data_IF_690392563691
#
_entry.id   IF_690392563691
#
_cell.length_a   1.000
_cell.length_b   1.000
_cell.length_c   1.000
_cell.angle_alpha   90.00
_cell.angle_beta   90.00
_cell.angle_gamma   90.00
#
_symmetry.space_group_name_H-M   'P 1'
#
loop_
_entity.id
_entity.type
_entity.pdbx_description
1 polymer ?
#
# COMPACT_ATOMS: atom_id res chain seq x y z
N UNK A 1 45.30 51.65 0.50
CA UNK A 1 44.43 52.42 0.78
C UNK A 1 43.59 52.50 1.75
N UNK A 2 43.07 53.47 2.30
CA UNK A 2 41.91 53.99 3.66
C UNK A 2 40.68 53.74 2.76
N UNK A 3 39.33 53.48 3.71
CA UNK A 3 38.11 54.23 3.33
C UNK A 3 37.66 55.17 3.56
N UNK A 4 36.42 55.46 3.26
CA UNK A 4 35.16 56.22 4.21
C UNK A 4 33.97 55.55 3.99
N UNK A 5 32.85 54.91 5.08
CA UNK A 5 32.36 55.68 6.36
C UNK A 5 30.70 56.29 5.60
N UNK A 6 29.95 56.35 6.24
CA UNK A 6 29.03 57.35 7.61
C UNK A 6 27.75 56.79 7.98
N UNK A 7 27.06 57.26 8.91
CA UNK A 7 27.25 56.75 10.12
C UNK A 7 26.21 56.78 10.90
N UNK A 8 26.08 56.90 12.69
CA UNK A 8 24.65 56.92 13.47
C UNK A 8 25.06 58.39 13.88
N UNK A 9 23.90 58.45 14.52
CA UNK A 9 23.67 58.90 16.14
C UNK A 9 22.47 57.85 16.76
N UNK A 10 23.20 57.41 17.89
CA UNK A 10 22.96 57.96 19.63
C UNK A 10 21.62 58.56 19.89
N UNK A 11 21.01 58.15 20.74
CA UNK A 11 21.83 58.24 22.30
C UNK A 11 21.40 57.58 23.57
N UNK A 12 21.52 57.11 24.15
CA UNK A 12 22.10 57.52 25.23
C UNK A 12 20.78 57.02 26.88
N UNK A 13 21.17 56.86 28.23
CA UNK A 13 22.00 56.50 28.90
C UNK A 13 21.22 55.17 29.73
N UNK A 14 22.01 54.14 30.59
CA UNK A 14 22.62 54.21 31.94
C UNK A 14 22.25 53.37 32.86
N UNK A 15 22.28 52.36 34.04
CA UNK A 15 23.85 53.01 34.66
C UNK A 15 24.75 51.71 35.41
N UNK A 16 25.80 51.45 35.10
CA UNK A 16 26.90 50.66 36.17
C UNK A 16 26.41 50.82 37.90
N UNK A 17 27.20 50.35 38.80
CA UNK A 17 28.79 49.35 38.96
C UNK A 17 28.64 48.33 39.76
N UNK A 18 29.29 47.70 39.88
CA UNK A 18 29.89 46.62 40.92
C UNK A 18 31.05 45.70 40.65
N UNK A 19 32.47 45.64 41.33
CA UNK A 19 34.08 45.58 41.16
C UNK A 19 34.21 43.67 41.42
N UNK A 20 34.77 42.75 40.95
CA UNK A 20 36.24 43.24 40.68
C UNK A 20 37.00 42.92 42.02
N UNK A 21 38.55 42.58 42.14
CA UNK A 21 39.34 41.83 40.92
C UNK A 21 39.71 40.32 41.25
N UNK A 22 40.74 39.63 41.41
CA UNK A 22 42.27 39.59 40.68
C UNK A 22 43.02 38.42 40.28
N UNK A 23 43.95 38.33 39.46
CA UNK A 23 45.19 37.81 39.04
C UNK A 23 44.72 36.00 39.18
N UNK A 24 45.42 34.87 38.26
CA UNK A 24 46.93 35.69 37.14
C UNK A 24 47.74 34.82 36.53
N UNK A 25 48.35 34.88 35.35
CA UNK A 25 49.20 33.82 34.82
C UNK A 25 49.78 33.01 34.90
N UNK A 26 50.77 32.40 34.42
CA UNK A 26 51.55 31.62 33.27
C UNK A 26 52.14 30.73 32.97
N UNK A 27 53.02 30.18 31.89
CA UNK A 27 52.84 30.02 30.06
C UNK A 27 53.78 29.35 29.64
N UNK A 28 53.69 28.85 28.43
CA UNK A 28 55.02 28.92 27.48
C UNK A 28 55.27 26.58 27.73
N UNK A 29 56.14 26.46 26.74
CA UNK A 29 56.78 24.95 25.93
C UNK A 29 58.31 24.85 25.83
N UNK A 30 58.52 24.44 25.25
CA UNK A 30 58.66 23.25 24.04
C UNK A 30 59.55 21.87 24.63
N UNK A 31 59.61 21.31 23.00
CA UNK A 31 60.55 20.04 22.77
C UNK A 31 60.81 18.81 22.92
N UNK A 32 61.44 18.45 21.79
CA UNK A 32 61.98 16.50 22.27
C UNK A 32 63.91 16.52 21.69
N UNK A 33 64.10 15.40 22.67
CA UNK A 33 65.18 15.01 21.02
C UNK A 33 64.91 13.56 21.38
N UNK A 34 65.78 12.48 20.45
CA UNK A 34 65.89 10.97 20.53
C UNK A 34 66.85 10.25 20.20
N UNK A 35 66.59 8.33 20.87
CA UNK A 35 67.72 7.48 20.34
C UNK A 35 67.26 6.18 20.37
N UNK A 36 66.79 5.48 19.39
CA UNK A 36 67.54 4.53 18.62
C UNK A 36 68.91 2.93 19.83
N UNK A 37 68.01 2.45 19.11
CA UNK A 37 69.05 0.93 19.13
C UNK A 37 68.35 -0.91 18.72
N UNK A 38 68.21 -0.90 17.65
CA UNK A 38 68.40 -2.49 16.91
C UNK A 38 67.45 -3.47 17.56
N UNK A 39 66.87 -4.30 17.02
CA UNK A 39 67.72 -5.03 15.98
C UNK A 39 66.21 -6.39 15.39
N UNK A 40 66.30 -7.17 14.60
CA UNK A 40 65.27 -7.64 13.62
C UNK A 40 65.85 -9.41 13.10
N UNK A 41 64.62 -9.79 12.68
CA UNK A 41 64.48 -11.08 12.02
C UNK A 41 64.83 -12.40 12.56
N UNK A 42 64.26 -13.46 12.16
CA UNK A 42 62.94 -14.27 11.76
C UNK A 42 62.36 -15.70 11.82
N UNK A 43 61.32 -15.89 12.61
CA UNK A 43 60.47 -16.94 11.58
C UNK A 43 60.30 -18.34 12.40
N UNK A 44 59.67 -19.12 11.86
CA UNK A 44 59.47 -20.58 11.84
C UNK A 44 58.43 -20.98 13.37
N UNK A 45 57.63 -22.24 12.52
CA UNK A 45 56.15 -22.18 12.40
C UNK A 45 54.95 -22.67 13.05
N UNK A 46 53.99 -22.78 12.59
CA UNK A 46 52.83 -23.40 13.32
C UNK A 46 53.26 -25.26 13.30
N UNK A 47 52.67 -26.03 14.42
CA UNK A 47 52.38 -27.59 14.73
C UNK A 47 50.78 -27.58 15.39
N UNK A 48 50.00 -28.80 14.77
CA UNK A 48 49.14 -28.57 14.93
C UNK A 48 48.59 -29.45 16.87
N UNK A 49 47.46 -28.79 17.29
CA UNK A 49 47.12 -30.03 18.15
C UNK A 49 46.20 -31.12 17.97
N UNK A 50 46.84 -32.48 18.48
CA UNK A 50 45.71 -33.34 17.65
C UNK A 50 44.90 -33.44 19.28
N UNK A 51 43.02 -34.06 18.97
CA UNK A 51 42.29 -34.55 19.58
C UNK A 51 42.93 -35.34 20.62
N UNK A 52 42.44 -35.54 21.57
CA UNK A 52 42.23 -36.42 22.79
C UNK A 52 40.76 -36.57 23.11
N UNK A 53 40.15 -37.57 23.03
CA UNK A 53 38.88 -37.84 23.04
C UNK A 53 38.00 -37.72 24.75
N UNK A 54 36.77 -37.62 24.53
CA UNK A 54 36.49 -37.20 25.47
C UNK A 54 35.08 -37.92 25.29
N UNK A 55 34.58 -38.66 26.67
CA UNK A 55 33.73 -39.77 26.72
C UNK A 55 31.88 -39.23 26.07
N UNK A 56 31.47 -39.71 25.54
CA UNK A 56 29.71 -39.33 25.77
C UNK A 56 29.27 -39.94 26.66
N UNK A 57 28.73 -39.09 27.41
CA UNK A 57 27.70 -39.16 28.29
C UNK A 57 26.55 -40.59 28.35
N UNK A 58 25.75 -41.28 29.13
CA UNK A 58 25.06 -41.88 28.79
C UNK A 58 23.62 -41.65 28.56
N UNK A 59 22.81 -42.63 27.30
CA UNK A 59 21.36 -41.98 27.60
C UNK A 59 20.80 -42.26 28.26
N UNK A 60 19.73 -41.53 29.21
CA UNK A 60 18.46 -42.22 30.24
C UNK A 60 17.33 -42.51 29.70
N UNK A 61 16.44 -43.90 29.67
CA UNK A 61 15.19 -43.89 29.16
C UNK A 61 14.41 -43.11 29.40
N UNK A 62 13.37 -42.58 28.22
CA UNK A 62 12.65 -41.85 28.30
C UNK A 62 11.46 -42.91 28.64
N UNK A 63 10.83 -41.82 29.80
CA UNK A 63 9.50 -42.12 30.61
C UNK A 63 8.50 -41.78 29.43
N UNK A 64 7.39 -43.20 29.82
CA UNK A 64 6.75 -42.87 28.65
C UNK A 64 5.40 -41.52 28.96
N UNK A 65 4.77 -41.07 27.68
CA UNK A 65 4.03 -40.03 27.80
C UNK A 65 2.86 -40.32 28.44
N UNK A 66 2.31 -39.82 29.23
CA UNK A 66 0.84 -39.92 29.43
C UNK A 66 -0.06 -39.24 28.47
N UNK A 67 -0.76 -40.21 27.84
CA UNK A 67 -1.76 -39.38 26.85
C UNK A 67 -3.11 -38.38 27.11
N UNK A 68 -2.96 -37.31 26.44
CA UNK A 68 -4.07 -36.34 27.11
C UNK A 68 -5.58 -37.17 26.47
N UNK A 69 -6.44 -36.61 27.42
CA UNK A 69 -7.94 -37.21 26.78
C UNK A 69 -7.90 -36.02 25.69
N UNK A 70 -8.95 -36.65 24.71
CA UNK A 70 -9.21 -35.89 23.23
C UNK A 70 -9.84 -34.80 24.14
N UNK A 71 -10.39 -33.59 23.19
CA UNK A 71 -10.85 -32.55 23.84
C UNK A 71 -12.68 -32.91 23.60
N UNK A 72 -13.74 -31.90 24.57
CA UNK A 72 -15.06 -32.54 24.06
C UNK A 72 -15.32 -32.05 22.81
N UNK A 73 -16.71 -32.71 21.79
CA UNK A 73 -17.06 -32.22 20.98
C UNK A 73 -17.59 -31.11 20.50
N UNK A 74 -17.94 -29.97 19.53
CA UNK A 74 -18.55 -28.74 19.36
C UNK A 74 -20.15 -28.92 20.16
N UNK A 75 -20.86 -27.74 20.67
CA UNK A 75 -22.31 -27.96 20.77
C UNK A 75 -22.99 -27.76 19.36
N UNK A 76 -23.77 -28.55 19.56
CA UNK A 76 -24.61 -28.31 18.12
C UNK A 76 -24.91 -26.90 17.59
N UNK A 77 -25.31 -26.54 16.41
CA UNK A 77 -25.42 -25.74 15.53
C UNK A 77 -27.28 -24.93 16.54
N UNK A 78 -27.80 -23.76 16.04
CA UNK A 78 -28.43 -23.09 16.97
C UNK A 78 -29.70 -23.89 15.75
N UNK A 79 -31.15 -23.78 15.98
CA UNK A 79 -32.37 -23.83 14.99
C UNK A 79 -32.06 -23.29 13.84
N UNK A 80 -32.72 -22.91 12.96
CA UNK A 80 -33.03 -22.14 12.54
C UNK A 80 -34.12 -21.13 12.66
N UNK A 81 -34.25 -20.16 12.45
CA UNK A 81 -35.06 -18.59 12.61
C UNK A 81 -36.33 -18.91 11.81
N UNK A 82 -37.45 -18.88 12.63
CA UNK A 82 -38.44 -19.35 12.33
C UNK A 82 -39.38 -18.31 11.70
N UNK A 83 -39.76 -18.66 10.04
CA UNK A 83 -40.25 -17.43 9.11
C UNK A 83 -41.05 -16.48 9.45
N UNK A 84 -41.08 -15.17 9.38
CA UNK A 84 -41.96 -14.15 9.72
C UNK A 84 -43.05 -14.30 8.84
N UNK A 85 -43.98 -14.11 9.40
CA UNK A 85 -45.37 -13.83 8.70
C UNK A 85 -45.15 -12.47 7.68
N UNK A 86 -45.11 -12.83 6.54
CA UNK A 86 -45.85 -11.21 5.63
C UNK A 86 -47.00 -11.01 5.09
N UNK A 87 -47.48 -9.91 6.09
CA UNK A 87 -48.64 -9.54 6.58
C UNK A 87 -49.32 -8.26 4.98
N UNK A 88 -49.73 -8.88 4.62
CA UNK A 88 -50.68 -8.40 3.14
C UNK A 88 -51.30 -7.16 3.36
N UNK A 89 -51.33 -5.60 3.29
CA UNK A 89 -52.60 -4.76 3.14
C UNK A 89 -51.70 -3.39 2.21
N UNK A 90 -52.13 -3.34 0.67
CA UNK A 90 -51.69 -1.96 0.26
C UNK A 90 -51.64 -1.71 -1.31
N UNK A 91 -53.03 -2.81 -1.85
CA UNK A 91 -53.77 -2.45 -3.20
C UNK A 91 -54.68 -1.97 -3.26
N UNK A 92 -54.82 -0.50 -3.72
CA UNK A 92 -55.99 0.06 -4.01
C UNK A 92 -55.81 1.29 -4.85
N UNK A 93 -55.67 0.72 -6.02
CA UNK A 93 -55.03 1.91 -7.61
C UNK A 93 -55.32 1.18 -8.89
N UNK A 94 -56.72 1.64 -9.13
CA UNK A 94 -57.45 1.64 -10.51
C UNK A 94 -56.71 0.60 -11.99
N UNK A 95 -57.76 -0.75 -12.21
CA UNK A 95 -57.41 -1.22 -12.99
C UNK A 95 -58.45 -1.06 -14.61
N UNK A 96 -58.06 -0.46 -15.85
CA UNK A 96 -58.99 -0.42 -16.73
C UNK A 96 -58.38 -1.36 -17.85
N UNK A 97 -59.42 -2.17 -18.44
CA UNK A 97 -60.02 -2.29 -20.16
C UNK A 97 -58.58 -2.41 -21.01
N UNK A 98 -58.62 -4.19 -21.14
CA UNK A 98 -58.68 -4.85 -22.26
C UNK A 98 -57.83 -4.32 -23.43
N UNK A 99 -56.98 -5.46 -23.75
CA UNK A 99 -56.64 -6.27 -24.89
C UNK A 99 -57.04 -6.26 -26.39
N UNK A 100 -56.36 -6.00 -27.06
CA UNK A 100 -55.86 -6.65 -28.62
C UNK A 100 -55.50 -7.81 -29.05
N UNK A 101 -55.72 -8.49 -29.75
CA UNK A 101 -54.79 -9.43 -31.14
C UNK A 101 -53.53 -10.00 -30.67
N UNK A 102 -53.59 -11.07 -30.91
CA UNK A 102 -52.31 -12.41 -31.46
C UNK A 102 -52.74 -12.52 -32.68
N UNK A 103 -51.74 -13.61 -33.92
CA UNK A 103 -51.97 -14.39 -34.56
C UNK A 103 -50.36 -14.62 -35.37
N UNK A 104 -50.22 -15.32 -35.72
CA UNK A 104 -48.98 -16.37 -36.62
C UNK A 104 -47.57 -15.90 -37.15
N UNK A 105 -46.51 -16.64 -37.23
CA UNK A 105 -46.44 -17.88 -37.61
C UNK A 105 -45.64 -18.59 -37.66
N UNK A 106 -45.43 -20.07 -38.02
CA UNK A 106 -44.15 -20.54 -37.81
C UNK A 106 -43.35 -21.19 -38.61
N UNK A 107 -42.18 -21.72 -38.39
CA UNK A 107 -41.79 -22.36 -39.38
C UNK A 107 -41.24 -21.51 -40.65
N UNK A 108 -39.84 -21.86 -41.46
CA UNK A 108 -38.62 -23.28 -41.70
C UNK A 108 -37.81 -23.04 -41.75
N UNK A 109 -36.51 -24.00 -41.85
CA UNK A 109 -35.39 -23.75 -42.04
C UNK A 109 -34.82 -24.65 -43.26
N UNK A 110 -34.02 -24.34 -43.47
CA UNK A 110 -32.90 -24.69 -45.05
C UNK A 110 -31.53 -23.55 -45.27
N UNK A 111 -30.98 -24.94 -45.92
CA UNK A 111 -29.74 -24.81 -45.68
C UNK A 111 -29.28 -23.90 -47.03
N UNK A 112 -28.00 -23.28 -46.90
CA UNK A 112 -26.68 -23.34 -47.57
C UNK A 112 -26.46 -23.29 -49.04
N UNK A 113 -24.97 -22.12 -49.43
CA UNK A 113 -24.05 -22.23 -50.16
C UNK A 113 -23.83 -21.41 -51.65
N UNK A 114 -22.91 -20.80 -51.41
CA UNK A 114 -22.14 -21.09 -53.00
C UNK A 114 -22.37 -19.58 -54.36
N UNK A 115 -22.29 -19.10 -55.15
CA UNK A 115 -20.46 -18.71 -55.31
C UNK A 115 -19.87 -18.18 -56.37
N UNK A 116 -19.01 -17.22 -56.54
CA UNK A 116 -18.46 -16.63 -57.60
C UNK A 116 -19.01 -15.92 -59.30
N UNK A 117 -18.84 -15.31 -59.99
CA UNK A 117 -17.56 -14.59 -60.41
C UNK A 117 -18.15 -14.01 -62.03
N UNK A 118 -17.62 -13.09 -62.50
CA UNK A 118 -15.55 -12.24 -62.25
C UNK A 118 -16.02 -11.20 -63.54
N UNK A 119 -14.80 -10.30 -63.27
CA UNK A 119 -14.09 -8.88 -63.82
C UNK A 119 -15.20 -8.05 -65.19
N UNK A 120 -14.48 -6.77 -64.83
CA UNK A 120 -14.13 -6.12 -66.18
C UNK A 120 -14.58 -4.42 -65.49
N UNK A 121 -12.95 -4.02 -66.19
CA UNK A 121 -12.87 -2.75 -66.23
C UNK A 121 -12.19 -2.02 -67.69
N UNK A 122 -11.93 -0.80 -67.52
CA UNK A 122 -12.17 0.75 -66.99
C UNK A 122 -12.66 1.26 -67.40
N UNK A 123 -12.35 2.86 -67.47
CA UNK A 123 -11.77 4.05 -66.99
C UNK A 123 -11.45 4.58 -65.81
N UNK A 124 -10.66 5.80 -65.77
CA UNK A 124 -11.45 6.67 -64.19
C UNK A 124 -11.74 8.06 -64.70
N UNK A 125 -11.98 9.06 -64.30
CA UNK A 125 -11.49 10.24 -64.05
C UNK A 125 -12.55 11.15 -62.60
N UNK A 126 -12.31 11.58 -61.76
CA UNK A 126 -12.84 12.42 -60.83
C UNK A 126 -14.18 12.72 -60.13
N UNK A 127 -14.07 12.76 -58.49
CA UNK A 127 -15.40 12.39 -57.91
C UNK A 127 -14.76 12.61 -56.29
N UNK A 128 -15.42 13.21 -55.81
CA UNK A 128 -15.01 13.61 -54.41
C UNK A 128 -16.26 12.13 -53.57
N UNK A 129 -15.35 10.97 -52.85
CA UNK A 129 -16.24 10.62 -51.59
C UNK A 129 -15.29 10.22 -50.69
N UNK A 130 -15.55 10.61 -49.44
CA UNK A 130 -14.74 10.15 -48.81
C UNK A 130 -15.22 8.55 -48.20
N UNK A 131 -15.19 6.99 -48.16
CA UNK A 131 -15.12 5.97 -47.68
C UNK A 131 -15.73 5.93 -46.48
N UNK A 132 -17.22 5.37 -46.86
CA UNK A 132 -18.22 5.22 -45.27
C UNK A 132 -17.26 4.58 -44.35
N UNK A 133 -16.20 4.67 -43.39
CA UNK A 133 -15.69 3.47 -42.48
C UNK A 133 -17.08 3.34 -41.39
N UNK A 134 -17.37 1.56 -41.76
CA UNK A 134 -18.20 1.25 -41.07
C UNK A 134 -18.52 1.77 -39.51
N UNK A 135 -19.98 1.59 -39.24
CA UNK A 135 -20.31 2.49 -37.57
C UNK A 135 -19.78 1.84 -36.68
N UNK A 136 -19.82 0.43 -36.66
CA UNK A 136 -18.94 -0.30 -35.66
C UNK A 136 -17.50 0.10 -35.33
N UNK A 137 -16.49 0.73 -36.09
CA UNK A 137 -15.50 1.49 -36.41
C UNK A 137 -15.46 3.18 -35.77
N UNK A 138 -16.79 3.81 -35.81
CA UNK A 138 -16.77 4.92 -35.27
C UNK A 138 -17.21 4.80 -33.75
N UNK A 139 -18.04 3.64 -33.41
CA UNK A 139 -18.41 3.11 -32.07
C UNK A 139 -17.25 3.33 -30.87
N UNK A 140 -16.19 2.19 -31.99
CA UNK A 140 -15.21 1.83 -30.56
C UNK A 140 -14.45 3.33 -30.23
N UNK A 141 -14.08 4.04 -31.37
CA UNK A 141 -13.03 5.08 -30.94
C UNK A 141 -14.17 6.20 -29.85
N UNK A 142 -15.06 6.40 -30.40
CA UNK A 142 -16.02 7.30 -29.37
C UNK A 142 -15.94 6.67 -27.44
N UNK A 143 -15.82 5.56 -27.65
CA UNK A 143 -16.31 4.67 -26.26
C UNK A 143 -15.16 5.14 -25.26
N UNK A 144 -13.37 5.55 -25.73
CA UNK A 144 -12.51 5.74 -24.99
C UNK A 144 -12.66 7.06 -25.19
N UNK A 145 -13.56 7.97 -25.51
CA UNK A 145 -13.75 9.30 -25.39
C UNK A 145 -14.83 9.57 -24.63
N UNK A 146 -15.83 9.32 -24.54
CA UNK A 146 -17.56 9.44 -23.63
C UNK A 146 -16.24 8.59 -22.75
N UNK A 147 -15.80 7.72 -21.78
CA UNK A 147 -15.10 7.68 -21.08
C UNK A 147 -14.44 8.58 -20.25
N UNK A 148 -13.36 9.56 -21.02
CA UNK A 148 -12.53 10.49 -20.99
C UNK A 148 -13.54 11.78 -20.39
N UNK A 149 -14.76 11.89 -21.05
CA UNK A 149 -15.67 12.84 -20.34
C UNK A 149 -16.42 12.82 -19.78
N UNK A 150 -17.18 11.93 -19.30
CA UNK A 150 -17.57 11.12 -18.05
C UNK A 150 -16.71 11.30 -16.49
N UNK A 151 -15.49 10.28 -16.55
CA UNK A 151 -14.23 10.24 -15.67
C UNK A 151 -13.63 11.14 -15.31
N UNK A 152 -13.15 12.42 -14.56
CA UNK A 152 -12.87 13.46 -14.60
C UNK A 152 -11.03 12.88 -15.19
N UNK A 153 -10.35 12.42 -16.23
CA UNK A 153 -9.05 12.17 -16.52
C UNK A 153 -8.44 12.62 -17.28
N UNK A 154 -7.96 13.73 -17.02
CA UNK A 154 -6.76 14.46 -17.35
C UNK A 154 -5.65 13.79 -18.09
N UNK A 155 -5.90 14.18 -19.44
CA UNK A 155 -5.14 13.09 -20.69
C UNK A 155 -3.26 13.75 -19.97
N UNK A 156 -2.58 12.91 -19.46
CA UNK A 156 -1.30 13.40 -19.35
C UNK A 156 -0.46 13.31 -20.85
N UNK A 157 -1.04 13.28 -21.72
CA UNK A 157 -0.76 13.32 -23.22
C UNK A 157 -0.01 14.89 -23.52
N UNK A 158 1.38 15.41 -23.44
CA UNK A 158 2.06 16.64 -23.83
C UNK A 158 1.18 17.05 -25.60
N UNK A 159 0.75 17.78 -25.91
CA UNK A 159 0.25 18.04 -27.11
C UNK A 159 -1.46 18.49 -27.54
N UNK A 160 -1.20 19.79 -26.97
CA UNK A 160 -2.13 20.93 -27.63
C UNK A 160 -3.98 20.34 -27.63
N UNK A 161 -4.40 21.09 -27.16
CA UNK A 161 -5.74 22.11 -27.26
C UNK A 161 -6.38 22.84 -25.98
N UNK A 162 -6.40 23.92 -26.67
CA UNK A 162 -7.42 24.91 -25.96
C UNK A 162 -6.52 25.04 -24.59
N UNK A 163 -5.77 26.77 -24.16
CA UNK A 163 -6.02 27.27 -22.91
C UNK A 163 -7.23 27.70 -22.05
N UNK A 164 -7.32 28.06 -21.01
CA UNK A 164 -8.36 28.25 -19.96
C UNK A 164 -9.39 27.55 -19.52
N UNK A 165 -9.07 26.46 -18.70
CA UNK A 165 -9.63 26.34 -17.61
C UNK A 165 -8.31 25.96 -16.46
N UNK A 166 -8.39 27.10 -16.06
CA UNK A 166 -7.56 27.35 -14.29
C UNK A 166 -8.92 26.34 -13.64
N UNK A 167 -7.88 25.37 -13.79
CA UNK A 167 -8.65 24.25 -12.67
C UNK A 167 -7.75 24.78 -10.96
N UNK A 168 -8.40 25.76 -10.47
CA UNK A 168 -7.79 26.16 -9.45
C UNK A 168 -7.32 25.28 -8.38
N UNK A 169 -6.45 24.73 -8.10
CA UNK A 169 -5.87 23.69 -7.33
C UNK A 169 -6.06 24.23 -6.05
N UNK A 170 -6.84 23.61 -5.09
CA UNK A 170 -7.26 24.05 -3.84
C UNK A 170 -6.31 24.11 -2.58
N UNK A 171 -5.95 25.44 -2.68
CA UNK A 171 -4.32 26.04 -1.72
C UNK A 171 -4.18 25.41 -0.60
N UNK A 172 -2.85 24.45 -0.54
CA UNK A 172 -2.29 23.83 0.92
C UNK A 172 -2.78 22.31 0.33
N UNK A 173 -3.34 21.49 -0.68
CA UNK A 173 -2.96 20.29 -0.87
C UNK A 173 -1.59 19.90 -1.57
N UNK A 174 -0.59 19.05 -1.67
CA UNK A 174 0.05 18.65 -2.38
C UNK A 174 0.03 18.87 -4.21
N UNK A 175 1.29 18.62 -4.45
CA UNK A 175 0.97 18.89 -6.25
C UNK A 175 1.22 17.23 -6.50
N UNK A 176 1.69 16.43 -6.21
CA UNK A 176 2.10 15.24 -6.18
C UNK A 176 1.24 13.95 -5.54
N UNK A 177 0.80 13.18 -5.45
CA UNK A 177 0.36 12.19 -4.50
C UNK A 177 1.05 10.51 -4.47
N UNK A 178 1.99 10.14 -3.26
CA UNK A 178 3.05 9.01 -3.90
C UNK A 178 1.65 7.91 -3.85
N UNK A 179 1.10 6.97 -4.44
CA UNK A 179 -0.10 5.76 -4.24
C UNK A 179 1.20 4.59 -3.67
N UNK A 180 0.82 4.14 -2.97
CA UNK A 180 1.53 2.79 -2.45
C UNK A 180 0.23 1.47 -2.44
N UNK A 181 0.30 0.78 -3.83
CA UNK A 181 -0.05 0.03 -3.85
C UNK A 181 -0.02 -1.06 -3.03
N UNK A 182 -0.97 -1.85 -2.48
CA UNK A 182 -0.90 -3.09 -1.04
C UNK A 182 -1.45 -4.49 -1.49
N UNK A 183 -2.34 -4.18 -2.53
CA UNK A 183 -3.68 -5.59 -2.91
C UNK A 183 -2.42 -6.75 -3.09
N UNK A 184 -1.78 -7.03 -3.66
CA UNK A 184 -0.79 -8.43 -3.82
C UNK A 184 -0.51 -8.90 -2.57
N UNK A 185 0.30 -7.84 -1.56
CA UNK A 185 0.14 -8.30 -0.05
C UNK A 185 -0.97 -8.20 0.94
N UNK A 186 -1.22 -7.18 1.05
CA UNK A 186 -2.14 -6.73 2.03
C UNK A 186 -3.82 -7.33 1.86
N UNK A 187 -3.99 -6.51 0.70
CA UNK A 187 -5.53 -7.10 0.14
C UNK A 187 -5.37 -8.77 0.30
N UNK A 188 -4.51 -9.54 -0.89
CA UNK A 188 -4.49 -11.00 -0.99
C UNK A 188 -4.54 -12.12 0.02
N UNK A 189 -3.87 -11.28 0.93
CA UNK A 189 -3.61 -12.09 2.62
C UNK A 189 -4.31 -12.02 3.53
N UNK A 190 -6.00 -11.48 3.28
CA UNK A 190 -6.77 -12.09 4.21
C UNK A 190 -7.91 -12.64 3.10
N UNK A 191 -7.65 -12.84 2.08
CA UNK A 191 -8.53 -13.38 0.91
C UNK A 191 -8.60 -15.13 1.62
N UNK A 192 -9.95 -15.32 1.13
CA UNK A 192 -10.70 -16.92 1.42
C UNK A 192 -9.87 -17.88 0.41
N UNK A 193 -10.09 -17.20 -0.47
CA UNK A 193 -9.15 -18.32 -1.98
C UNK A 193 -7.49 -17.97 -2.08
N UNK A 194 -6.95 -19.06 -1.82
CA UNK A 194 -5.24 -19.48 -2.32
C UNK A 194 -5.18 -18.89 -3.45
N UNK A 195 -4.98 -17.75 -4.28
CA UNK A 195 -4.78 -17.49 -5.24
C UNK A 195 -3.30 -18.06 -5.84
N UNK A 196 -3.39 -18.70 -6.84
CA UNK A 196 -2.21 -19.15 -7.39
C UNK A 196 -0.86 -18.18 -7.89
N UNK A 197 0.33 -18.95 -7.66
CA UNK A 197 1.45 -18.27 -8.16
C UNK A 197 1.46 -17.16 -9.41
N UNK A 198 1.53 -18.08 -10.28
CA UNK A 198 1.47 -17.53 -11.49
C UNK A 198 0.50 -16.32 -11.58
N UNK A 199 -1.01 -16.29 -11.07
CA UNK A 199 -1.63 -15.06 -10.83
C UNK A 199 -1.14 -13.80 -10.29
N UNK A 200 -0.64 -14.18 -9.00
CA UNK A 200 -0.32 -13.12 -8.56
C UNK A 200 0.68 -12.57 -9.39
N UNK A 201 1.69 -13.38 -9.74
CA UNK A 201 2.67 -12.66 -10.89
C UNK A 201 2.46 -11.86 -11.74
N UNK A 202 1.50 -12.61 -12.29
CA UNK A 202 0.71 -11.79 -13.68
C UNK A 202 -0.30 -10.65 -13.14
N UNK A 203 -1.08 -10.22 -11.87
CA UNK A 203 -1.52 -9.28 -11.08
C UNK A 203 -0.08 -8.15 -10.83
N UNK A 204 1.12 -8.43 -10.18
CA UNK A 204 1.69 -7.70 -9.87
C UNK A 204 2.43 -7.17 -11.78
N UNK A 205 2.97 -7.71 -12.41
CA UNK A 205 3.19 -7.29 -14.02
C UNK A 205 2.23 -6.71 -14.57
N UNK A 206 0.53 -6.87 -14.53
CA UNK A 206 -0.41 -5.54 -14.93
C UNK A 206 -0.38 -4.09 -13.74
N UNK A 207 0.15 -4.28 -12.43
CA UNK A 207 0.18 -3.29 -11.78
C UNK A 207 2.02 -2.42 -11.69
N UNK A 208 2.22 -3.17 -11.96
CA UNK A 208 3.96 -2.09 -12.84
C UNK A 208 3.43 -1.36 -14.24
N UNK A 209 2.72 -1.92 -14.76
CA UNK A 209 1.77 -1.19 -16.26
C UNK A 209 1.31 0.11 -15.99
N UNK A 210 0.67 0.19 -15.00
CA UNK A 210 -0.55 0.95 -14.73
C UNK A 210 0.17 2.50 -14.24
N UNK A 211 1.44 2.66 -13.90
CA UNK A 211 2.09 3.95 -13.82
C UNK A 211 2.53 4.06 -12.18
N UNK A 212 1.72 3.06 -11.49
CA UNK A 212 2.15 2.84 -9.80
C UNK A 212 3.84 2.80 -9.85
N UNK A 213 3.98 3.82 -8.67
CA UNK A 213 5.40 3.97 -8.15
C UNK A 213 6.17 3.23 -7.19
N UNK A 214 5.36 2.42 -6.24
CA UNK A 214 5.45 1.55 -5.24
C UNK A 214 4.44 0.59 -5.04
N UNK A 215 4.48 -1.04 -5.42
CA UNK A 215 3.88 -2.34 -4.89
C UNK A 215 4.81 -2.88 -4.17
N UNK A 216 3.43 -3.07 -3.56
CA UNK A 216 4.14 -4.33 -2.02
C UNK A 216 3.79 -5.50 -2.34
N UNK A 217 4.61 -6.52 -2.42
CA UNK A 217 4.60 -7.43 -3.49
C UNK A 217 3.99 -8.56 -2.90
N UNK A 218 4.76 -8.98 -1.50
CA UNK A 218 4.32 -10.66 -0.85
C UNK A 218 4.77 -10.38 0.55
N UNK A 219 5.04 -11.12 1.62
CA UNK A 219 4.87 -11.28 2.84
C UNK A 219 5.98 -12.56 3.18
N UNK A 220 6.91 -12.30 3.72
CA UNK A 220 7.83 -13.12 3.94
C UNK A 220 7.67 -13.36 5.34
N UNK A 221 6.73 -14.18 5.71
CA UNK A 221 5.89 -14.40 6.92
C UNK A 221 5.76 -16.36 7.03
N UNK A 222 5.48 -16.68 8.17
CA UNK A 222 5.63 -18.38 8.09
C UNK A 222 4.18 -18.59 7.66
N UNK A 223 4.34 -19.45 6.39
CA UNK A 223 3.32 -20.25 5.83
C UNK A 223 2.18 -20.72 6.66
N UNK A 224 2.53 -21.05 7.50
CA UNK A 224 1.58 -21.46 8.70
C UNK A 224 0.64 -20.72 9.56
N UNK A 225 1.12 -19.43 9.47
CA UNK A 225 -0.01 -18.77 9.79
C UNK A 225 -1.04 -17.53 8.80
N UNK A 226 0.31 -17.71 7.59
CA UNK A 226 -0.39 -17.17 6.80
C UNK A 226 -0.32 -17.67 4.92
N UNK A 227 -1.24 -18.66 4.46
CA UNK A 227 -1.01 -19.39 3.62
C UNK A 227 -1.13 -18.73 2.52
N UNK A 228 -1.89 -17.89 2.42
CA UNK A 228 -2.16 -16.83 1.40
C UNK A 228 -0.76 -16.84 0.91
N UNK A 229 0.08 -16.45 1.97
CA UNK A 229 1.52 -15.45 1.16
C UNK A 229 2.62 -16.90 1.34
N UNK A 230 2.69 -18.12 1.13
CA UNK A 230 3.28 -19.15 1.54
C UNK A 230 4.41 -19.59 0.18
N UNK A 231 3.92 -18.88 -1.03
CA UNK A 231 5.01 -18.40 -2.11
C UNK A 231 5.31 -17.56 -1.97
N UNK A 232 5.94 -16.67 -1.46
CA UNK A 232 6.40 -15.21 -0.89
C UNK A 232 7.89 -15.19 -2.01
N UNK A 233 8.67 -16.40 -2.28
CA UNK A 233 10.19 -16.54 -2.89
C UNK A 233 9.81 -16.19 -3.98
N UNK A 234 8.56 -17.53 -4.77
CA UNK A 234 8.28 -17.91 -6.07
C UNK A 234 7.72 -16.57 -6.45
N UNK A 235 7.04 -15.95 -6.18
CA UNK A 235 6.63 -14.25 -6.52
C UNK A 235 7.40 -13.59 -6.54
N UNK A 236 8.32 -13.12 -5.92
CA UNK A 236 9.19 -12.40 -5.83
C UNK A 236 10.16 -12.32 -6.81
N UNK A 237 10.40 -13.71 -6.87
CA UNK A 237 10.97 -14.09 -7.83
C UNK A 237 10.73 -14.25 -9.29
N UNK A 238 9.44 -14.06 -9.71
CA UNK A 238 8.72 -14.26 -10.77
C UNK A 238 8.30 -13.52 -11.26
N UNK A 239 8.49 -11.96 -10.85
CA UNK A 239 7.49 -10.78 -11.29
C UNK A 239 8.66 -9.71 -12.08
N UNK A 240 8.49 -9.55 -13.23
CA UNK A 240 9.14 -8.58 -14.00
C UNK A 240 9.46 -6.88 -12.69
N UNK A 241 10.11 -6.88 -12.86
CA UNK A 241 10.96 -5.45 -11.38
C UNK A 241 10.80 -4.55 -13.55
N UNK A 242 10.07 -3.80 -12.53
CA UNK A 242 10.14 -2.37 -13.86
C UNK A 242 10.70 -1.40 -13.59
N UNK A 243 11.40 -0.83 -14.35
CA UNK A 243 12.40 0.12 -13.66
C UNK A 243 11.83 1.17 -13.39
N UNK A 244 12.14 1.85 -12.40
CA UNK A 244 11.09 3.22 -11.77
C UNK A 244 10.17 2.93 -10.55
N UNK A 245 9.80 1.55 -10.81
CA UNK A 245 9.02 0.98 -9.91
C UNK A 245 9.37 0.32 -8.33
N UNK A 246 9.33 0.33 -7.04
CA UNK A 246 10.09 -0.15 -6.13
C UNK A 246 8.55 -1.38 -5.40
N UNK A 247 9.27 -2.33 -5.33
CA UNK A 247 8.50 -3.41 -5.16
C UNK A 247 9.20 -3.63 -3.29
N UNK A 248 8.41 -3.23 -2.57
CA UNK A 248 8.83 -3.22 -0.81
C UNK A 248 7.99 -5.18 -0.62
N UNK A 249 8.58 -5.37 0.47
CA UNK A 249 7.96 -7.11 0.90
C UNK A 249 8.18 -6.98 2.88
N UNK A 250 7.29 -7.41 3.06
CA UNK A 250 7.13 -7.52 4.67
C UNK A 250 7.77 -8.33 5.34
N UNK A 251 8.82 -8.17 5.86
CA UNK A 251 10.03 -9.04 6.36
C UNK A 251 9.93 -8.51 8.34
N UNK A 252 9.00 -9.38 8.86
CA UNK A 252 8.65 -9.56 10.58
C UNK A 252 9.76 -9.67 11.02
N UNK A 253 10.87 -10.36 10.66
CA UNK A 253 11.97 -10.96 11.53
C UNK A 253 13.39 -10.98 10.06
N UNK A 254 14.32 -11.52 11.51
CA UNK A 254 15.51 -11.52 10.11
C UNK A 254 15.28 -12.54 9.69
N UNK A 255 14.86 -13.98 9.74
CA UNK A 255 14.53 -15.08 8.99
C UNK A 255 14.05 -14.69 7.67
N UNK A 256 12.44 -13.75 7.70
CA UNK A 256 11.87 -13.56 6.77
C UNK A 256 12.76 -12.60 6.04
N UNK A 257 13.82 -11.41 6.47
CA UNK A 257 14.81 -10.51 5.77
C UNK A 257 15.67 -11.34 5.28
N UNK A 258 15.92 -12.28 5.23
CA UNK A 258 17.06 -12.95 5.02
C UNK A 258 16.60 -13.96 3.37
N UNK A 259 15.52 -14.42 3.73
CA UNK A 259 14.88 -14.88 2.33
C UNK A 259 14.58 -14.22 1.57
N UNK A 260 14.04 -12.74 1.91
CA UNK A 260 13.26 -12.03 1.41
C UNK A 260 14.86 -11.16 0.09
N UNK A 261 15.90 -10.92 0.84
CA UNK A 261 16.94 -10.76 0.08
C UNK A 261 17.56 -12.13 -0.72
N UNK A 262 17.40 -12.67 -0.64
CA UNK A 262 17.71 -13.86 -1.26
C UNK A 262 16.60 -14.17 -2.24
N UNK A 263 15.47 -13.68 -2.59
CA UNK A 263 14.45 -13.59 -3.35
C UNK A 263 14.71 -12.23 -4.52
N UNK A 264 15.60 -11.69 -4.12
CA UNK A 264 15.89 -10.62 -5.17
C UNK A 264 15.22 -8.91 -4.57
N UNK A 265 14.22 -9.20 -2.92
CA UNK A 265 13.70 -8.12 -2.79
C UNK A 265 15.26 -6.93 -2.50
N UNK A 266 14.56 -5.30 -2.63
CA UNK A 266 14.92 -4.46 -3.07
C UNK A 266 14.78 -3.36 -1.92
N UNK A 267 13.26 -3.14 -1.72
CA UNK A 267 12.61 -3.16 0.03
C UNK A 267 12.11 -3.40 0.59
N UNK A 268 12.47 -3.15 1.80
CA UNK A 268 11.26 -4.08 3.37
C UNK A 268 10.33 -3.37 3.77
N UNK A 269 9.27 -3.56 4.64
CA UNK A 269 8.51 -3.54 5.40
C UNK A 269 8.46 -3.88 6.61
N UNK A 270 8.59 -3.27 7.88
CA UNK A 270 8.31 -3.85 9.44
C UNK A 270 6.71 -3.41 9.88
N UNK A 271 6.08 -4.11 10.56
CA UNK A 271 5.14 -3.51 11.13
C UNK A 271 4.99 -3.61 12.90
N UNK A 272 4.79 -2.41 13.28
CA UNK A 272 4.60 -2.44 14.56
C UNK A 272 3.00 -2.36 14.82
N UNK A 273 2.25 -1.94 16.12
CA UNK A 273 1.17 -1.63 16.63
C UNK A 273 0.70 -0.33 17.54
N UNK A 274 0.35 0.48 18.08
CA UNK A 274 -0.31 1.22 19.07
C UNK A 274 -0.74 0.89 19.65
N UNK A 275 -1.13 -0.34 19.75
CA UNK A 275 -2.16 -1.66 20.83
C UNK A 275 -1.41 -2.67 21.45
N UNK A 276 -1.19 -2.67 22.85
CA UNK A 276 -0.56 -4.02 22.84
C UNK A 276 -1.39 -5.01 22.86
N UNK A 277 -2.71 -5.03 23.45
CA UNK A 277 -3.18 -6.31 22.84
C UNK A 277 -3.58 -6.84 21.19
N UNK A 278 -3.54 -5.84 20.78
CA UNK A 278 -3.46 -5.98 19.30
C UNK A 278 -2.61 -6.61 19.01
N UNK A 279 -0.89 -6.12 19.40
CA UNK A 279 0.55 -6.53 19.45
C UNK A 279 0.62 -8.29 19.94
N UNK A 280 0.01 -8.22 20.98
CA UNK A 280 -0.04 -9.53 21.55
C UNK A 280 -1.03 -10.44 20.69
N UNK A 281 -1.78 -10.16 19.93
CA UNK A 281 -3.07 -10.86 19.61
C UNK A 281 -2.70 -11.47 18.04
N UNK A 282 -1.51 -10.36 17.55
CA UNK A 282 -0.95 -10.51 15.61
C UNK A 282 -0.21 -10.95 15.87
N UNK A 283 1.33 -10.65 17.11
CA UNK A 283 2.87 -11.36 16.94
C UNK A 283 3.04 -12.33 18.16
N UNK A 284 2.09 -12.03 19.25
CA UNK A 284 2.26 -13.18 20.20
C UNK A 284 3.72 -12.02 21.29
N UNK A 285 3.83 -11.00 20.98
CA UNK A 285 4.72 -10.00 21.77
C UNK A 285 4.06 -8.88 21.79
N UNK A 286 4.65 -8.33 23.50
CA UNK A 286 4.37 -6.53 23.74
C UNK A 286 5.03 -5.84 22.33
N UNK A 287 4.58 -4.29 22.39
CA UNK A 287 4.84 -3.30 21.67
C UNK A 287 6.27 -3.68 21.34
N UNK A 288 6.84 -3.66 23.01
CA UNK A 288 8.50 -3.34 22.74
C UNK A 288 9.58 -4.53 22.55
N UNK A 289 9.04 -5.30 23.00
CA UNK A 289 9.24 -7.23 22.16
C UNK A 289 9.40 -7.17 20.86
N UNK A 290 8.63 -6.50 19.77
CA UNK A 290 8.10 -6.06 18.77
C UNK A 290 9.70 -5.04 17.89
N UNK A 291 9.54 -4.15 18.94
CA UNK A 291 10.94 -3.16 18.27
C UNK A 291 11.88 -3.62 18.43
N UNK A 292 12.26 -3.82 19.57
CA UNK A 292 13.38 -4.98 19.38
C UNK A 292 14.10 -5.64 18.34
N UNK A 293 13.09 -6.85 17.41
CA UNK A 293 13.57 -7.72 16.54
C UNK A 293 12.99 -6.73 15.29
N UNK A 294 12.34 -5.52 14.89
CA UNK A 294 12.38 -5.03 14.25
C UNK A 294 13.47 -3.83 14.13
N UNK A 295 13.95 -3.50 14.87
CA UNK A 295 15.67 -3.06 15.33
C UNK A 295 16.54 -4.40 14.48
N UNK A 296 16.41 -5.00 15.01
CA UNK A 296 17.80 -6.21 14.15
C UNK A 296 17.40 -6.20 12.94
N UNK A 297 16.14 -6.32 12.23
CA UNK A 297 15.93 -6.56 10.49
C UNK A 297 16.28 -5.31 10.32
N UNK A 298 15.57 -4.01 10.60
CA UNK A 298 15.80 -2.60 10.06
C UNK A 298 18.16 -2.42 10.05
N UNK A 299 18.45 -2.84 11.15
CA UNK A 299 19.98 -2.72 11.14
C UNK A 299 20.55 -2.84 10.32
N UNK A 300 19.42 -4.88 9.85
CA UNK A 300 20.35 -6.06 8.70
C UNK A 300 20.56 -5.49 7.69
N UNK A 301 19.05 -4.78 7.20
CA UNK A 301 18.54 -3.93 6.49
C UNK A 301 19.90 -2.72 5.41
N UNK A 302 20.02 -1.81 6.60
CA UNK A 302 20.40 -0.78 6.70
C UNK A 302 22.51 -0.97 6.35
N UNK A 303 22.67 -2.34 7.06
CA UNK A 303 24.29 -2.74 6.80
C UNK A 303 24.39 -3.21 5.13
N UNK A 304 22.88 -3.49 4.44
CA UNK A 304 22.90 -3.82 3.08
C UNK A 304 22.49 -2.73 1.72
N UNK A 305 21.95 -1.27 2.47
CA UNK A 305 21.37 -0.25 2.31
C UNK A 305 19.81 -0.45 1.49
N UNK A 306 19.61 -1.58 1.71
CA UNK A 306 18.30 -2.01 1.52
C UNK A 306 17.02 -0.89 2.15
N UNK A 307 16.28 0.00 1.85
CA UNK A 307 15.52 0.58 2.39
C UNK A 307 14.07 -0.12 3.41
N UNK A 308 13.83 0.67 4.28
CA UNK A 308 12.59 0.01 4.89
C UNK A 308 11.56 0.88 5.55
N UNK A 309 10.92 0.32 5.14
CA UNK A 309 9.43 1.39 5.39
C UNK A 309 8.89 0.49 6.61
N UNK A 310 8.13 1.72 7.91
CA UNK A 310 7.39 1.08 8.76
C UNK A 310 6.12 1.01 8.65
N UNK A 311 5.07 0.00 9.62
CA UNK A 311 3.90 0.65 9.78
C UNK A 311 3.68 0.28 10.95
N UNK A 312 2.58 1.38 11.23
CA UNK A 312 1.82 1.23 12.87
C UNK A 312 0.34 1.37 12.27
N UNK A 313 0.11 -0.31 12.64
CA UNK A 313 -1.42 -0.53 13.19
C UNK A 313 -1.82 -0.22 14.32
N UNK A 314 -3.51 -0.07 13.97
CA UNK A 314 -4.19 0.56 15.42
C UNK A 314 -4.23 2.09 15.63
N UNK A 315 -3.98 3.01 14.60
CA UNK A 315 -3.67 4.22 14.69
C UNK A 315 -4.97 5.27 14.75
N UNK A 316 -5.89 4.72 14.77
CA UNK A 316 -6.86 6.11 14.71
C UNK A 316 -8.01 4.58 15.51
N UNK A 317 -7.97 3.32 16.27
CA UNK A 317 -8.22 3.05 17.29
C UNK A 317 -8.20 1.30 16.68
N UNK A 318 -8.39 -0.10 18.03
CA UNK A 318 -8.10 -1.09 18.31
C UNK A 318 -9.01 -1.55 18.50
N UNK A 319 -9.69 -2.69 18.04
CA UNK A 319 -10.51 -3.79 17.99
C UNK A 319 -10.57 -4.48 19.19
N UNK A 320 -9.99 -4.07 20.22
CA UNK A 320 -9.78 -4.65 21.62
C UNK A 320 -9.46 -3.62 22.71
N UNK A 321 -9.27 -2.67 22.29
CA UNK A 321 -8.91 -1.33 23.41
C UNK A 321 -9.75 -0.36 23.14
N UNK A 322 -10.33 -0.23 22.27
CA UNK A 322 -10.89 0.88 21.65
C UNK A 322 -10.39 2.65 21.16
N UNK A 323 -9.89 3.03 22.11
CA UNK A 323 -9.63 4.53 21.85
C UNK A 323 -8.06 4.56 21.64
N UNK A 324 -7.21 4.54 21.17
CA UNK A 324 -5.48 4.65 21.25
C UNK A 324 -5.60 6.01 21.36
N UNK A 325 -4.49 6.59 21.84
CA UNK A 325 -4.27 7.91 21.87
C UNK A 325 -3.61 8.66 20.74
N UNK A 326 -3.23 9.58 20.34
CA UNK A 326 -2.05 10.77 19.77
C UNK A 326 -0.98 10.04 19.93
N UNK A 327 -0.74 10.48 21.32
CA UNK A 327 0.65 10.25 21.93
C UNK A 327 1.48 8.77 21.36
N UNK A 328 0.10 7.55 21.46
CA UNK A 328 0.89 6.29 21.76
C UNK A 328 1.28 5.83 19.92
N UNK A 329 0.53 6.74 19.17
CA UNK A 329 0.91 6.58 17.85
C UNK A 329 2.21 6.86 17.41
N UNK A 330 1.92 8.31 18.34
CA UNK A 330 3.52 9.10 18.24
C UNK A 330 4.87 8.49 18.85
N UNK A 331 4.80 7.99 19.81
CA UNK A 331 5.71 6.56 20.88
C UNK A 331 6.36 5.71 19.23
N UNK A 332 5.11 5.07 19.04
CA UNK A 332 5.74 3.92 17.82
C UNK A 332 6.38 4.64 16.80
N UNK A 333 5.73 5.56 16.34
CA UNK A 333 5.99 5.61 15.18
C UNK A 333 7.47 6.41 15.10
N UNK A 334 7.82 7.11 16.03
CA UNK A 334 9.53 8.04 16.42
C UNK A 334 10.32 6.97 16.73
N UNK A 335 9.81 5.24 17.33
CA UNK A 335 10.82 4.40 17.48
C UNK A 335 11.19 3.97 16.38
N UNK A 336 10.48 3.73 15.29
CA UNK A 336 10.23 2.75 13.86
C UNK A 336 11.26 4.02 13.32
N UNK A 337 10.96 5.72 12.71
CA UNK A 337 11.25 5.88 12.30
C UNK A 337 12.75 6.34 12.86
N UNK A 338 13.26 6.21 14.14
CA UNK A 338 14.63 6.53 14.63
C UNK A 338 15.29 5.02 14.70
N UNK A 339 14.84 4.14 14.01
CA UNK A 339 15.99 3.19 13.96
C UNK A 339 16.27 2.93 12.89
N UNK A 340 15.45 3.72 11.86
CA UNK A 340 15.89 4.13 10.43
C UNK A 340 15.32 3.15 9.68
N UNK A 341 13.53 3.81 9.62
CA UNK A 341 12.55 3.28 8.47
C UNK A 341 12.74 4.98 7.85
N UNK A 342 12.49 5.00 6.64
CA UNK A 342 12.50 6.43 5.76
C UNK A 342 11.10 6.91 5.51
N UNK A 343 10.18 5.88 5.99
CA UNK A 343 8.85 6.38 5.65
C UNK A 343 8.17 5.39 6.76
N UNK A 344 7.33 6.24 7.65
CA UNK A 344 6.10 5.51 8.55
C UNK A 344 4.68 5.26 7.83
N UNK A 345 4.20 4.26 7.63
CA UNK A 345 2.83 4.33 7.36
C UNK A 345 1.52 4.33 8.60
N UNK A 346 0.67 5.14 8.88
CA UNK A 346 0.22 5.34 9.73
C UNK A 346 -1.37 4.71 9.42
N UNK A 347 -1.76 3.57 9.86
CA UNK A 347 -2.94 2.48 9.64
C UNK A 347 -3.66 2.44 10.47
N UNK A 348 -5.01 2.90 9.95
CA UNK A 348 -6.43 2.97 10.78
C UNK A 348 -6.68 1.27 9.85
N UNK A 349 -6.20 0.42 10.89
CA UNK A 349 -6.44 -1.33 10.21
C UNK A 349 -7.96 -1.70 10.59
N UNK A 350 -8.93 -1.41 10.97
CA UNK A 350 -9.56 -1.29 11.36
C UNK A 350 -10.98 -0.32 10.58
N UNK A 351 -11.01 0.64 10.32
CA UNK A 351 -11.44 1.72 9.43
C UNK A 351 -12.71 2.54 10.11
N UNK A 352 -11.97 2.42 11.60
CA UNK A 352 -13.26 3.10 12.60
C UNK A 352 -12.59 4.72 12.22
N UNK A 353 -11.25 5.35 12.26
CA UNK A 353 -11.40 6.44 12.11
C UNK A 353 -12.34 7.71 11.16
N UNK A 354 -12.11 8.85 11.69
CA UNK A 354 -13.18 9.60 10.98
C UNK A 354 -12.45 11.31 11.40
N UNK A 355 -12.39 11.89 10.35
CA UNK A 355 -11.56 13.31 9.63
C UNK A 355 -11.21 13.98 11.00
N UNK A 356 -12.13 13.87 12.13
CA UNK A 356 -11.51 14.55 13.22
C UNK A 356 -10.48 14.29 14.41
N UNK A 357 -10.57 12.08 14.45
CA UNK A 357 -9.42 11.61 14.90
C UNK A 357 -8.03 11.39 14.10
N UNK A 358 -8.39 11.36 12.59
CA UNK A 358 -7.28 11.60 11.81
C UNK A 358 -6.58 12.80 12.05
N UNK A 359 -7.37 14.10 11.81
CA UNK A 359 -6.61 15.29 12.66
C UNK A 359 -5.72 15.32 13.68
N UNK A 360 -6.32 14.93 14.97
CA UNK A 360 -5.33 15.08 16.15
C UNK A 360 -4.62 13.43 16.26
N UNK A 361 -4.86 13.04 15.19
CA UNK A 361 -3.37 11.86 15.32
C UNK A 361 -1.82 12.64 14.48
N UNK A 362 -2.45 12.76 13.35
CA UNK A 362 -1.33 13.74 12.40
C UNK A 362 -0.84 14.60 13.24
N UNK A 363 -1.80 15.21 13.92
CA UNK A 363 -1.40 16.86 14.87
C UNK A 363 -0.55 16.91 16.20
N UNK A 364 -0.21 15.17 16.66
CA UNK A 364 0.43 14.71 17.76
C UNK A 364 1.70 13.87 16.66
N UNK A 365 1.70 12.97 15.61
CA UNK A 365 3.20 12.64 14.98
C UNK A 365 3.73 13.48 13.97
N UNK A 366 3.22 14.71 13.46
CA UNK A 366 3.87 15.46 12.56
C UNK A 366 4.83 16.74 13.58
N UNK A 367 4.56 16.48 15.26
CA UNK A 367 5.52 17.22 16.08
C UNK A 367 6.70 16.45 16.16
N UNK A 368 6.94 15.64 15.78
CA UNK A 368 8.12 14.05 15.71
C UNK A 368 8.48 13.67 14.85
N UNK A 369 7.52 14.06 13.80
CA UNK A 369 8.56 13.34 12.22
C UNK A 369 7.91 14.25 11.07
N UNK A 370 8.63 14.32 10.30
CA UNK A 370 8.35 15.29 8.93
C UNK A 370 7.50 14.19 8.38
N UNK A 371 6.10 15.60 7.63
CA UNK A 371 5.65 14.91 7.01
C UNK A 371 5.76 14.26 6.00
N UNK A 372 6.95 14.32 4.94
CA UNK A 372 7.82 13.57 3.84
C UNK A 372 8.28 12.32 4.54
N UNK A 373 8.04 12.09 5.51
CA UNK A 373 8.66 10.52 5.68
C UNK A 373 7.05 10.01 6.81
N UNK A 374 6.43 10.48 6.41
CA UNK A 374 4.73 10.05 7.18
C UNK A 374 4.14 9.76 5.76
N UNK A 375 2.98 8.58 6.12
CA UNK A 375 1.95 7.55 4.63
C UNK A 375 0.50 7.89 5.57
N UNK A 376 -0.31 7.64 5.08
CA UNK A 376 -1.94 7.08 5.89
C UNK A 376 -2.13 5.91 4.65
N UNK A 377 -2.61 4.65 5.57
CA UNK A 377 -3.41 3.54 5.49
C UNK A 377 -4.44 3.56 5.81
N UNK A 378 -5.90 3.82 5.39
CA UNK A 378 -7.11 3.35 5.84
C UNK A 378 -7.72 2.41 4.94
N UNK A 379 -8.53 1.65 6.06
CA UNK A 379 -9.67 0.60 5.88
C UNK A 379 -10.82 1.71 5.46
N UNK A 380 -11.40 0.90 4.66
CA UNK A 380 -13.35 1.65 4.23
C UNK A 380 -14.08 0.72 4.84
N UNK A 381 -13.85 0.29 5.88
CA UNK A 381 -14.76 -0.82 6.89
C UNK A 381 -16.14 0.09 7.06
N UNK A 382 -16.16 1.37 7.55
CA UNK A 382 -17.30 2.38 8.03
C UNK A 382 -17.49 3.45 6.59
N UNK A 383 -16.99 3.57 5.44
CA UNK A 383 -17.30 4.30 4.77
C UNK A 383 -16.19 5.53 4.72
N UNK A 384 -14.93 5.73 5.69
CA UNK A 384 -14.39 6.58 6.04
C UNK A 384 -13.02 6.83 5.45
N UNK A 385 -12.62 5.81 4.57
CA UNK A 385 -11.06 6.08 4.00
C UNK A 385 -10.96 7.43 3.24
N UNK A 386 -11.82 7.59 2.47
CA UNK A 386 -11.62 8.76 1.50
C UNK A 386 -11.52 10.17 2.18
N UNK A 387 -12.81 10.19 3.18
CA UNK A 387 -12.78 11.48 3.93
C UNK A 387 -11.65 11.71 4.95
N UNK A 388 -11.01 10.60 5.61
CA UNK A 388 -9.39 10.64 6.39
C UNK A 388 -8.14 10.44 5.38
N UNK A 389 -8.36 10.35 4.13
CA UNK A 389 -7.27 10.54 3.31
C UNK A 389 -6.91 11.98 2.93
N UNK A 390 -8.71 12.39 2.71
CA UNK A 390 -8.69 14.21 2.50
C UNK A 390 -8.34 14.89 2.95
N UNK A 391 -8.68 14.45 4.49
CA UNK A 391 -8.09 14.93 5.84
C UNK A 391 -6.51 15.14 6.04
N UNK A 392 -5.89 13.86 5.45
CA UNK A 392 -4.29 13.98 5.42
C UNK A 392 -3.45 14.37 4.67
N UNK A 393 -4.17 14.84 3.18
CA UNK A 393 -3.87 15.53 2.60
C UNK A 393 -4.14 17.10 2.59
N UNK A 394 -4.97 17.72 2.70
CA UNK A 394 -4.85 18.86 3.81
C UNK A 394 -4.24 19.45 4.47
N UNK A 395 -3.17 18.11 5.08
CA UNK A 395 -2.64 18.54 6.43
C UNK A 395 -1.13 18.00 5.69
N UNK A 396 -0.92 18.11 4.15
CA UNK A 396 0.77 17.85 3.85
C UNK A 396 1.15 16.90 3.59
N UNK A 397 0.22 15.85 4.10
CA UNK A 397 0.70 13.93 4.00
C UNK A 397 0.41 13.80 2.18
N UNK A 398 1.76 13.36 1.61
CA UNK A 398 1.30 13.24 -0.04
C UNK A 398 1.68 11.45 -0.31
N UNK A 399 1.76 10.64 0.64
CA UNK A 399 1.95 9.42 0.61
C UNK A 399 0.46 8.82 1.25
N UNK A 400 0.11 7.60 -0.07
CA UNK A 400 -1.20 7.04 0.48
C UNK A 400 -1.04 5.75 0.45
N UNK A 401 -1.51 4.68 1.21
CA UNK A 401 -1.83 3.57 0.93
C UNK A 401 -3.14 2.45 0.29
N UNK A 402 -3.28 2.05 -0.55
CA UNK A 402 -4.46 1.51 -0.89
C UNK A 402 -4.38 -0.27 -1.96
N UNK A 403 -5.47 -0.96 -2.12
CA UNK A 403 -5.57 -1.90 -2.85
C UNK A 403 -6.67 -1.62 -4.32
N UNK A 404 -5.71 -2.36 -4.82
CA UNK A 404 -7.29 -2.50 -6.21
C UNK A 404 -8.03 -3.27 -6.02
N UNK A 405 -9.43 -2.72 -6.27
CA UNK A 405 -10.55 -3.75 -6.49
C UNK A 405 -11.11 -3.38 -5.09
N UNK A 406 -10.43 -2.68 -3.68
CA UNK A 406 -10.39 -2.86 -2.69
C UNK A 406 -10.36 -4.15 -2.27
N UNK A 407 -9.23 -4.96 -2.53
CA UNK A 407 -9.13 -6.28 -1.90
C UNK A 407 -9.17 -6.15 -0.38
N UNK A 408 -9.24 -7.52 0.04
CA UNK A 408 -8.66 -7.73 1.41
C UNK A 408 -10.29 -8.19 2.15
N UNK A 409 -10.05 -7.11 3.63
CA UNK A 409 -11.48 -7.49 4.30
C UNK A 409 -10.70 -7.41 5.67
N UNK A 410 -10.99 -6.70 7.12
CA UNK A 410 -10.40 -6.76 8.22
C UNK A 410 -11.04 -8.14 9.10
N UNK A 411 -9.84 -9.14 9.29
CA UNK A 411 -10.43 -10.14 10.17
C UNK A 411 -11.22 -10.30 11.51
N UNK A 412 -11.21 -9.25 12.07
CA UNK A 412 -11.77 -8.50 13.32
C UNK A 412 -13.27 -7.98 12.99
N UNK A 413 -13.43 -7.59 11.76
CA UNK A 413 -14.74 -6.67 11.69
C UNK A 413 -15.52 -8.20 10.31
N UNK A 414 -16.57 -8.96 10.90
CA UNK A 414 -17.08 -9.52 9.68
C UNK A 414 -18.09 -8.79 9.05
N UNK A 415 -17.49 -9.20 7.41
CA UNK A 415 -18.06 -8.49 6.47
C UNK A 415 -17.73 -7.18 5.90
N UNK A 416 -16.10 -6.66 6.72
CA UNK A 416 -15.61 -5.16 6.54
C UNK A 416 -15.24 -5.65 5.05
N UNK A 417 -15.51 -4.17 4.54
CA UNK A 417 -14.76 -3.89 3.06
C UNK A 417 -13.53 -3.99 2.66
N UNK A 418 -12.26 -4.14 3.94
CA UNK A 418 -11.15 -3.58 3.60
C UNK A 418 -10.35 -2.50 3.44
N UNK A 419 -9.25 -2.56 2.56
CA UNK A 419 -8.65 -1.55 2.38
C UNK A 419 -9.30 -0.70 1.32
N UNK A 420 -9.31 0.94 1.22
CA UNK A 420 -9.98 2.10 0.41
C UNK A 420 -9.61 1.17 -1.16
N UNK A 421 -9.93 1.44 -2.05
CA UNK A 421 -10.15 1.02 -3.66
C UNK A 421 -9.31 1.67 -4.35
N UNK A 422 -7.92 1.43 -4.71
CA UNK A 422 -6.81 2.09 -5.74
C UNK A 422 -7.53 2.85 -6.57
N UNK A 423 -8.48 2.68 -7.63
CA UNK A 423 -9.38 2.91 -8.21
C UNK A 423 -10.10 4.37 -7.67
N UNK A 424 -10.70 4.06 -6.72
CA UNK A 424 -11.52 5.43 -5.82
C UNK A 424 -10.63 6.44 -5.13
N UNK A 425 -9.97 6.04 -5.35
CA UNK A 425 -8.54 7.29 -4.62
C UNK A 425 -8.21 7.97 -5.68
N UNK A 426 -8.04 7.24 -6.98
CA UNK A 426 -7.24 8.15 -8.30
C UNK A 426 -8.45 8.79 -8.53
N UNK A 427 -9.69 8.56 -8.53
CA UNK A 427 -10.93 8.96 -8.87
C UNK A 427 -10.76 10.52 -8.06
N UNK A 428 -10.95 10.13 -6.79
CA UNK A 428 -10.83 11.73 -6.19
C UNK A 428 -10.10 12.42 -6.41
N UNK A 429 -8.23 11.55 -6.70
CA UNK A 429 -7.42 12.68 -6.52
C UNK A 429 -7.22 13.24 -7.73
N UNK A 430 -7.83 12.55 -9.09
CA UNK A 430 -7.82 13.52 -10.52
C UNK A 430 -9.09 14.44 -10.52
N UNK A 431 -9.82 14.34 -9.69
CA UNK A 431 -11.25 15.13 -9.53
C UNK A 431 -10.67 16.70 -8.39
N UNK A 432 -9.68 16.35 -7.84
CA UNK A 432 -8.93 17.18 -7.09
C UNK A 432 -7.48 18.03 -7.38
N UNK A 433 -7.74 17.56 -8.91
CA UNK A 433 -6.17 17.89 -9.72
C UNK A 433 -5.37 17.46 -9.80
N UNK A 434 -5.06 16.45 -8.61
CA UNK A 434 -3.43 15.91 -7.80
C UNK A 434 -2.99 14.73 -8.91
N UNK A 435 -1.75 14.77 -9.07
CA UNK A 435 -1.22 14.28 -10.14
C UNK A 435 -0.17 12.77 -9.07
N UNK A 436 -0.62 11.53 -9.74
CA UNK A 436 -0.23 10.56 -9.19
C UNK A 436 0.50 9.31 -10.12
N UNK A 437 0.80 10.02 -11.36
CA UNK A 437 1.00 8.99 -12.42
C UNK A 437 0.41 8.07 -12.97
N UNK A 438 -0.69 8.02 -12.58
CA UNK A 438 -1.16 6.34 -12.48
C UNK A 438 -2.07 6.05 -13.60
N UNK A 439 -2.44 5.24 -14.51
CA UNK A 439 -3.79 4.85 -15.41
C UNK A 439 -4.34 4.40 -14.74
N UNK A 440 -5.47 4.80 -14.69
CA UNK A 440 -7.09 4.32 -13.77
C UNK A 440 -7.49 3.06 -14.69
N UNK A 441 -7.41 3.65 -15.55
CA UNK A 441 -7.95 2.50 -16.49
C UNK A 441 -7.51 1.29 -16.69
N UNK A 442 -6.18 1.13 -16.76
CA UNK A 442 -4.88 -0.22 -16.28
C UNK A 442 -5.24 -0.73 -14.83
N UNK A 443 -5.58 0.18 -13.71
CA UNK A 443 -5.98 -0.29 -12.37
C UNK A 443 -7.33 -0.98 -12.56
N UNK A 444 -8.17 -0.49 -13.27
CA UNK A 444 -9.32 -1.41 -13.09
C UNK A 444 -9.17 -2.83 -14.10
N UNK A 445 -8.64 -2.82 -14.93
CA UNK A 445 -8.57 -3.65 -15.50
C UNK A 445 -7.44 -4.79 -14.74
N UNK A 446 -6.45 -4.74 -13.99
CA UNK A 446 -6.00 -5.30 -13.19
C UNK A 446 -6.80 -5.91 -12.02
N UNK A 447 -7.72 -4.90 -11.64
CA UNK A 447 -8.81 -5.10 -10.42
C UNK A 447 -9.70 -6.74 -11.24
N UNK A 448 -10.45 -6.32 -12.68
CA UNK A 448 -11.66 -6.99 -12.95
C UNK A 448 -10.95 -8.26 -12.95
N UNK A 449 -9.10 -8.34 -13.46
CA UNK A 449 -8.75 -9.94 -13.44
C UNK A 449 -8.34 -10.37 -12.08
N UNK A 450 -7.66 -9.68 -10.89
CA UNK A 450 -7.70 -10.20 -9.96
C UNK A 450 -9.07 -10.73 -9.44
N UNK A 451 -10.15 -10.18 -9.11
CA UNK A 451 -11.77 -10.11 -9.04
C UNK A 451 -12.28 -11.03 -9.55
N UNK A 452 -11.77 -11.90 -10.80
CA UNK A 452 -12.44 -13.11 -11.50
C UNK A 452 -11.57 -14.08 -10.64
N UNK A 453 -9.93 -13.85 -10.40
CA UNK A 453 -9.53 -14.91 -9.85
C UNK A 453 -9.66 -15.31 -8.83
N UNK A 454 -10.12 -14.33 -7.37
CA UNK A 454 -10.95 -14.77 -6.60
C UNK A 454 -12.37 -15.08 -5.94
N UNK A 455 -12.44 -14.81 -7.65
CA UNK A 455 -14.15 -14.99 -6.98
C UNK A 455 -15.01 -14.21 -6.54
N UNK A 456 -14.81 -12.71 -6.61
CA UNK A 456 -15.31 -11.71 -5.71
C UNK A 456 -15.84 -10.62 -6.65
N UNK A 457 -16.92 -9.65 -6.88
CA UNK A 457 -17.08 -8.38 -7.03
C UNK A 457 -16.25 -7.73 -6.36
N UNK A 458 -15.60 -6.62 -7.39
CA UNK A 458 -14.56 -5.24 -7.23
C UNK A 458 -15.40 -4.44 -6.14
N UNK A 459 -14.59 -4.25 -4.94
CA UNK A 459 -15.37 -3.17 -3.66
C UNK A 459 -15.41 -1.67 -4.33
N UNK A 460 -14.44 -1.62 -5.79
CA UNK A 460 -14.59 -0.07 -6.25
C UNK A 460 -15.82 0.49 -6.62
N UNK A 461 -16.31 1.30 -5.99
CA UNK A 461 -17.44 2.15 -6.54
C UNK A 461 -17.38 2.81 -8.42
N UNK A 462 -16.04 2.89 -8.77
CA UNK A 462 -15.69 3.68 -9.88
C UNK A 462 -15.91 2.33 -11.05
N UNK A 463 -15.34 1.06 -10.48
CA UNK A 463 -15.29 0.21 -11.24
C UNK A 463 -16.66 -0.09 -11.10
N UNK A 464 -17.70 -0.26 -10.03
CA UNK A 464 -18.73 -0.74 -10.26
C UNK A 464 -19.37 -0.01 -11.42
N UNK A 465 -19.59 1.45 -11.43
CA UNK A 465 -19.93 2.30 -12.18
C UNK A 465 -19.67 1.99 -13.52
N UNK A 466 -18.72 1.86 -13.86
CA UNK A 466 -18.02 1.67 -15.62
C UNK A 466 -18.16 0.42 -16.49
N UNK A 467 -18.10 -0.85 -15.14
CA UNK A 467 -18.09 -1.94 -15.78
C UNK A 467 -19.21 -2.83 -16.11
N UNK A 468 -20.38 -2.11 -15.50
CA UNK A 468 -22.03 -1.90 -15.90
C UNK A 468 -22.05 -1.45 -17.20
N UNK A 469 -21.55 -0.34 -17.48
CA UNK A 469 -21.25 0.61 -19.24
C UNK A 469 -20.35 -0.28 -19.96
N UNK A 470 -20.70 -1.48 -20.41
CA UNK A 470 -19.95 -2.14 -21.48
C UNK A 470 -21.18 -3.66 -21.32
N UNK A 471 -22.60 -3.82 -20.95
CA UNK A 471 -23.87 -4.35 -20.95
C UNK A 471 -24.71 -4.15 -21.99
N UNK A 472 -24.60 -3.20 -22.01
CA UNK A 472 -26.02 -1.72 -23.14
C UNK A 472 -24.71 -1.49 -24.49
#
# INVERSE_FOLDING_TARGET
MRPSFYLHPLSRLGSEPGEKPVSGACADRPARPAQRGRGATPGRPWAPFRFSAFRAPQVLPALPARARPPPPPPPPPPPPPAPHPVGADAVRGAGLVLAACARRGALRAGAARSASLSSRLPPAVAGRAMGNVPSAVKHCLSYQQLLREHLWIGDSVAGALDTAQETSQLSGLPEYVKIVEVGPRDGLQNEKVIVPTDIKIEFINQLSQTGLSVIEVTSFVSSKWVPQMADHTEVMKGIHQYPGVRYPVLTPNLQGFHRAVAAGATEISVFGAASESFSKRNINCSIEESMEKFEEVVKSARHMNIPARGYVSCALGCPYEGNITPQKVTEVSKKLYGMGCYEISLGDTTGVGTPGSMKRMLESVMKEIPSSALAVHCHDTYGQALANILTALQMGINVVDSAVSGLGGCPYAKGASGNVATEDLIYMLNGLGLNTGVNLYKVMEAGDFICKAVNKTTNSKVAQASFNARLE
#
